data_IF_725705210253
#
_entry.id   IF_725705210253
#
_cell.length_a   1.000
_cell.length_b   1.000
_cell.length_c   1.000
_cell.angle_alpha   90.00
_cell.angle_beta   90.00
_cell.angle_gamma   90.00
#
_symmetry.space_group_name_H-M   'P 1'
#
loop_
_entity.id
_entity.type
_entity.pdbx_description
1 polymer ?
#
# COMPACT_ATOMS: atom_id res chain seq x y z
N UNK A 1 -13.82 -18.15 17.99
CA UNK A 1 -12.99 -17.08 18.66
C UNK A 1 -12.49 -16.24 17.29
N UNK A 2 -12.54 -15.09 17.49
CA UNK A 2 -12.76 -13.82 16.56
C UNK A 2 -11.38 -12.97 17.73
N UNK A 3 -10.20 -13.09 16.64
CA UNK A 3 -8.94 -12.59 16.96
C UNK A 3 -8.95 -10.97 16.35
N UNK A 4 -8.30 -9.69 17.15
CA UNK A 4 -8.44 -8.25 17.14
C UNK A 4 -6.93 -8.31 16.88
N UNK A 5 -5.91 -8.05 15.99
CA UNK A 5 -4.51 -8.41 16.02
C UNK A 5 -4.48 -6.20 15.90
N UNK A 6 -3.71 -5.77 16.44
CA UNK A 6 -3.55 -3.92 16.97
C UNK A 6 -2.16 -3.97 16.75
N UNK A 7 -1.50 -3.73 15.13
CA UNK A 7 0.08 -2.92 14.91
C UNK A 7 0.09 -1.59 15.83
N UNK A 8 0.93 -1.89 16.66
CA UNK A 8 1.70 -0.39 17.06
C UNK A 8 2.93 -0.68 16.46
N UNK A 9 3.52 0.94 15.28
CA UNK A 9 4.61 0.62 14.95
C UNK A 9 5.78 1.64 15.95
N UNK A 10 6.94 1.01 16.25
CA UNK A 10 7.89 1.32 16.97
C UNK A 10 9.19 0.56 15.65
N UNK A 11 10.67 1.53 15.57
CA UNK A 11 11.75 1.16 14.86
C UNK A 11 12.13 0.43 15.52
N UNK A 12 13.32 -0.20 15.37
CA UNK A 12 14.27 -1.01 15.78
C UNK A 12 14.11 -2.33 15.84
N UNK A 13 14.74 -3.30 14.89
CA UNK A 13 15.96 -4.79 15.20
C UNK A 13 14.79 -6.15 15.61
N UNK A 14 13.55 -5.84 16.00
CA UNK A 14 12.63 -6.97 16.80
C UNK A 14 11.75 -6.24 16.38
N UNK A 15 10.87 -7.28 15.44
CA UNK A 15 9.38 -7.00 15.40
C UNK A 15 8.82 -7.04 16.33
N UNK A 16 8.09 -6.16 17.52
CA UNK A 16 7.16 -6.15 18.48
C UNK A 16 6.05 -6.25 18.59
N UNK A 17 5.05 -7.28 18.34
CA UNK A 17 4.05 -7.98 17.74
C UNK A 17 3.09 -7.63 19.46
N UNK A 18 1.93 -6.79 19.73
CA UNK A 18 1.53 -6.67 20.88
C UNK A 18 0.11 -7.30 20.76
N UNK A 19 -0.47 -8.44 21.46
CA UNK A 19 -1.26 -9.09 20.51
C UNK A 19 -2.35 -9.03 22.08
N UNK A 20 -3.57 -8.70 22.05
CA UNK A 20 -4.31 -8.53 22.87
C UNK A 20 -5.36 -10.08 22.40
N UNK A 21 -5.20 -10.71 24.16
CA UNK A 21 -6.02 -11.65 24.21
C UNK A 21 -6.89 -11.55 25.26
N UNK A 22 -8.17 -12.89 25.69
CA UNK A 22 -8.84 -12.14 26.61
C UNK A 22 -8.56 -13.67 27.49
N UNK A 23 -8.78 -13.57 28.74
CA UNK A 23 -8.11 -14.68 29.47
C UNK A 23 -6.42 -14.86 29.37
N UNK A 24 -6.57 -15.80 28.79
CA UNK A 24 -5.52 -16.74 28.17
C UNK A 24 -4.77 -16.89 27.24
N UNK A 25 -3.46 -17.11 27.33
CA UNK A 25 -2.31 -16.58 26.55
C UNK A 25 -1.99 -18.19 25.71
N UNK A 26 -2.60 -19.07 24.66
CA UNK A 26 -1.93 -20.42 24.33
C UNK A 26 -0.53 -20.57 24.13
N UNK A 27 0.37 -21.31 24.72
CA UNK A 27 1.54 -21.56 24.54
C UNK A 27 1.95 -22.93 24.05
N UNK A 28 2.17 -22.80 23.10
CA UNK A 28 2.33 -24.39 21.97
C UNK A 28 3.91 -23.92 22.26
N UNK A 29 4.74 -25.08 22.72
CA UNK A 29 5.88 -24.87 23.00
C UNK A 29 6.74 -24.48 21.93
N UNK A 30 6.45 -24.73 20.87
CA UNK A 30 7.34 -24.38 19.23
C UNK A 30 7.45 -22.97 18.98
N UNK A 31 6.64 -22.20 19.91
CA UNK A 31 6.82 -20.95 19.73
C UNK A 31 6.60 -19.83 21.17
N UNK A 32 6.67 -20.71 21.98
CA UNK A 32 7.28 -20.20 23.15
C UNK A 32 8.38 -18.95 23.87
N UNK A 33 9.53 -19.37 23.12
CA UNK A 33 10.67 -18.35 22.86
C UNK A 33 9.95 -17.20 22.46
N UNK A 34 9.24 -16.87 21.77
CA UNK A 34 9.18 -15.82 21.03
C UNK A 34 7.69 -14.76 21.83
N UNK A 35 7.46 -15.34 23.28
CA UNK A 35 7.17 -14.72 24.24
C UNK A 35 7.56 -13.99 24.77
N UNK A 36 7.45 -12.76 25.62
CA UNK A 36 8.68 -12.28 26.40
C UNK A 36 7.83 -11.53 27.40
N UNK A 37 6.52 -10.89 27.02
CA UNK A 37 6.37 -10.06 28.18
C UNK A 37 4.59 -10.52 28.44
N UNK A 38 3.90 -10.71 29.16
CA UNK A 38 2.40 -11.31 29.58
C UNK A 38 1.99 -10.25 30.41
N UNK A 39 0.83 -9.66 30.30
CA UNK A 39 0.74 -8.64 31.40
C UNK A 39 -0.93 -8.84 31.47
N UNK A 40 -1.53 -8.47 32.73
CA UNK A 40 -2.92 -8.41 32.46
C UNK A 40 -3.09 -7.06 33.02
N UNK A 41 -4.27 -6.12 32.10
CA UNK A 41 -4.30 -4.74 31.84
C UNK A 41 -5.24 -4.42 32.83
N UNK A 42 -5.72 -4.51 33.63
CA UNK A 42 -6.94 -4.54 34.62
C UNK A 42 -7.80 -2.96 34.44
N UNK A 43 -6.96 -2.08 34.28
CA UNK A 43 -7.37 -0.75 33.53
C UNK A 43 -8.05 -0.35 32.58
N UNK A 44 -7.60 -1.09 31.27
CA UNK A 44 -8.20 -1.37 30.40
C UNK A 44 -9.87 -2.25 29.53
N UNK A 45 -10.53 -1.58 29.32
CA UNK A 45 -11.76 -2.05 29.43
C UNK A 45 -12.36 -2.39 28.06
N UNK A 46 -12.84 -3.68 27.26
CA UNK A 46 -13.39 -3.79 26.27
C UNK A 46 -14.50 -4.82 26.18
N UNK A 47 -15.10 -3.94 27.22
CA UNK A 47 -16.63 -3.88 27.62
C UNK A 47 -17.38 -5.32 27.69
N UNK A 48 -16.08 -6.20 28.38
CA UNK A 48 -16.39 -7.57 29.01
C UNK A 48 -16.03 -7.60 30.48
N UNK A 49 -16.39 -9.18 30.66
CA UNK A 49 -16.31 -9.57 32.27
C UNK A 49 -14.55 -10.42 32.77
N UNK A 50 -14.09 -9.93 31.31
CA UNK A 50 -12.52 -10.47 31.40
C UNK A 50 -10.97 -9.30 31.06
N UNK A 51 -10.10 -9.61 32.48
CA UNK A 51 -9.31 -8.94 32.02
C UNK A 51 -8.53 -8.90 30.63
N UNK A 52 -8.07 -7.80 30.04
CA UNK A 52 -7.19 -7.63 28.57
C UNK A 52 -5.80 -8.08 29.18
N UNK A 53 -5.20 -9.29 28.53
CA UNK A 53 -4.17 -9.58 28.62
C UNK A 53 -2.90 -9.45 27.24
N UNK A 54 -2.22 -8.45 27.76
CA UNK A 54 -1.30 -8.22 26.73
C UNK A 54 0.13 -8.69 26.90
N UNK A 55 0.29 -9.40 25.42
CA UNK A 55 1.34 -10.38 25.10
C UNK A 55 2.44 -9.72 24.09
N UNK A 56 3.86 -9.22 24.57
CA UNK A 56 4.48 -9.03 23.18
C UNK A 56 5.56 -10.21 23.07
N UNK A 57 5.20 -10.40 21.62
CA UNK A 57 5.54 -11.35 20.74
C UNK A 57 6.98 -10.31 20.54
N UNK A 58 8.13 -11.41 20.37
CA UNK A 58 9.29 -11.07 19.05
C UNK A 58 9.63 -12.21 18.34
N UNK A 59 9.37 -12.18 17.09
CA UNK A 59 9.75 -12.72 15.67
C UNK A 59 10.90 -12.20 15.22
N UNK A 60 11.68 -13.11 15.03
CA UNK A 60 13.21 -12.54 13.76
C UNK A 60 12.66 -12.94 12.44
N UNK A 61 12.08 -11.99 12.22
CA UNK A 61 11.60 -12.10 10.89
C UNK A 61 13.12 -11.40 10.10
N UNK A 62 13.47 -12.03 8.51
CA UNK A 62 14.72 -12.02 8.15
C UNK A 62 13.94 -10.38 7.37
N UNK A 63 14.61 -9.42 7.70
CA UNK A 63 15.19 -7.75 7.55
C UNK A 63 14.99 -7.96 6.17
N UNK A 64 15.13 -8.38 4.97
CA UNK A 64 14.78 -8.43 3.62
C UNK A 64 14.17 -7.14 3.26
N UNK A 65 12.49 -7.72 3.81
CA UNK A 65 11.45 -7.46 3.20
C UNK A 65 11.36 -5.63 3.50
N UNK A 66 12.04 -5.37 5.09
CA UNK A 66 12.20 -4.09 5.13
C UNK A 66 12.99 -3.17 3.69
N UNK A 67 14.12 -3.53 3.96
CA UNK A 67 14.73 -3.09 2.89
C UNK A 67 14.15 -2.42 1.66
N UNK A 68 13.22 -3.80 0.65
CA UNK A 68 12.57 -3.40 -0.07
C UNK A 68 11.69 -3.02 -0.05
N UNK A 69 11.09 -2.88 0.65
CA UNK A 69 9.60 -1.69 1.14
C UNK A 69 10.10 -0.56 0.97
N UNK A 70 11.01 -0.08 1.82
CA UNK A 70 12.03 1.23 2.29
C UNK A 70 12.52 1.92 0.54
N UNK A 71 13.08 0.93 -0.34
CA UNK A 71 13.62 1.54 -1.87
C UNK A 71 12.08 2.22 -2.72
N UNK A 72 11.08 0.99 -2.25
CA UNK A 72 9.93 1.18 -3.24
C UNK A 72 8.86 2.75 -2.91
N UNK A 73 9.04 2.92 -1.78
CA UNK A 73 8.44 3.94 -1.40
C UNK A 73 8.59 5.36 -0.94
N UNK A 74 10.20 5.61 -1.51
CA UNK A 74 10.81 7.18 -1.51
C UNK A 74 10.73 7.51 -2.99
N UNK A 75 10.62 6.74 -3.89
CA UNK A 75 11.18 7.21 -5.55
C UNK A 75 9.01 7.80 -6.20
N UNK A 76 8.15 7.54 -5.96
CA UNK A 76 7.31 8.46 -5.99
C UNK A 76 6.88 9.32 -6.17
N UNK A 77 6.90 9.82 -7.89
CA UNK A 77 7.05 11.54 -7.95
C UNK A 77 5.49 11.75 -7.64
N UNK A 78 5.11 12.96 -7.46
CA UNK A 78 3.99 13.51 -7.28
C UNK A 78 3.61 14.21 -8.22
N UNK A 79 2.98 13.70 -9.35
CA UNK A 79 2.52 14.37 -10.73
C UNK A 79 1.28 15.27 -10.28
N UNK A 80 0.93 15.44 -9.53
CA UNK A 80 -0.38 16.58 -8.84
C UNK A 80 0.30 17.47 -9.06
N UNK A 81 1.68 17.90 -8.40
CA UNK A 81 2.59 19.30 -8.11
C UNK A 81 2.88 19.69 -9.84
N UNK A 82 2.93 19.03 -10.80
CA UNK A 82 2.95 19.53 -12.36
C UNK A 82 2.01 20.19 -12.22
N UNK A 83 1.10 20.27 -11.88
CA UNK A 83 -0.52 21.38 -12.20
C UNK A 83 0.00 22.53 -12.18
N UNK A 84 0.78 22.92 -10.95
CA UNK A 84 1.33 24.15 -10.86
C UNK A 84 2.03 24.87 -12.13
N UNK A 85 1.93 25.82 -12.25
CA UNK A 85 3.12 26.39 -13.48
C UNK A 85 4.16 27.06 -12.92
N UNK A 86 4.20 26.83 -11.71
CA UNK A 86 5.48 27.77 -11.07
C UNK A 86 6.35 26.52 -11.22
N UNK A 87 5.88 25.29 -10.58
CA UNK A 87 6.32 23.82 -10.68
C UNK A 87 7.23 23.76 -11.72
N UNK A 88 5.87 23.48 -13.07
CA UNK A 88 6.64 23.00 -13.84
C UNK A 88 7.59 23.93 -14.71
N UNK A 89 7.36 25.39 -14.65
CA UNK A 89 8.47 26.07 -15.36
C UNK A 89 10.10 25.36 -14.76
N UNK A 90 9.49 25.79 -13.29
CA UNK A 90 11.52 25.28 -12.75
C UNK A 90 11.52 23.86 -13.68
N UNK A 91 10.62 23.30 -13.22
CA UNK A 91 11.49 21.54 -13.94
C UNK A 91 12.00 21.33 -15.17
N UNK A 92 11.11 22.55 -16.06
CA UNK A 92 11.63 22.70 -17.30
C UNK A 92 13.05 23.20 -17.56
N UNK A 93 13.10 24.88 -16.81
CA UNK A 93 14.27 25.10 -16.46
C UNK A 93 15.47 24.17 -16.40
N UNK A 94 15.23 23.39 -15.23
CA UNK A 94 16.12 22.67 -14.44
C UNK A 94 16.66 21.50 -15.66
N UNK A 95 15.56 20.73 -16.83
CA UNK A 95 16.25 20.17 -17.45
C UNK A 95 17.02 20.65 -18.55
N UNK A 96 16.76 22.17 -19.11
CA UNK A 96 17.24 22.63 -20.19
C UNK A 96 18.94 22.75 -19.77
N UNK A 97 19.09 23.62 -18.08
CA UNK A 97 20.46 23.98 -17.90
C UNK A 97 21.07 22.77 -17.67
N UNK A 98 20.24 21.74 -16.96
CA UNK A 98 21.54 19.89 -16.97
C UNK A 98 21.39 19.41 -18.31
N UNK A 99 20.58 19.64 -19.24
CA UNK A 99 21.31 19.26 -20.46
C UNK A 99 22.21 19.98 -21.45
N UNK A 100 22.05 21.33 -21.30
CA UNK A 100 23.53 22.13 -21.63
C UNK A 100 24.32 21.56 -21.27
N UNK A 101 24.83 21.81 -19.97
CA UNK A 101 25.76 21.48 -19.24
C UNK A 101 25.98 20.05 -19.57
N UNK A 102 25.51 19.05 -19.98
CA UNK A 102 25.64 17.64 -20.28
C UNK A 102 26.39 17.63 -21.75
N UNK A 103 25.94 18.41 -22.82
CA UNK A 103 25.99 18.41 -23.86
C UNK A 103 26.97 19.29 -24.27
N UNK A 104 27.72 19.87 -23.72
CA UNK A 104 29.22 20.58 -23.38
C UNK A 104 29.91 19.62 -23.08
N UNK A 105 29.89 19.07 -22.05
CA UNK A 105 31.13 17.75 -21.81
C UNK A 105 31.10 16.69 -22.60
N UNK A 106 30.11 16.59 -23.32
CA UNK A 106 29.84 14.92 -24.45
C UNK A 106 30.73 15.39 -25.84
N UNK A 107 30.93 16.44 -26.45
CA UNK A 107 31.42 16.68 -27.87
C UNK A 107 33.00 16.64 -27.42
N UNK A 108 33.86 16.07 -26.16
CA UNK A 108 35.30 15.86 -25.84
C UNK A 108 35.13 14.27 -26.12
N UNK A 109 34.05 13.26 -26.41
CA UNK A 109 33.81 12.00 -26.61
C UNK A 109 33.00 11.84 -27.55
N UNK A 110 33.51 10.65 -28.38
CA UNK A 110 32.50 10.03 -29.29
C UNK A 110 31.29 9.29 -28.52
N UNK A 111 30.10 9.93 -28.59
CA UNK A 111 29.24 8.91 -27.41
C UNK A 111 28.26 8.31 -28.33
N UNK A 112 28.30 6.74 -27.50
CA UNK A 112 27.35 5.80 -27.99
C UNK A 112 25.93 6.61 -28.35
N UNK A 113 24.77 5.79 -28.84
CA UNK A 113 23.66 5.74 -28.15
C UNK A 113 23.06 5.93 -27.14
N UNK A 114 23.22 4.49 -26.37
CA UNK A 114 23.29 4.22 -25.15
C UNK A 114 23.88 5.58 -24.06
N UNK A 115 24.79 5.71 -24.43
CA UNK A 115 25.07 6.90 -23.62
C UNK A 115 25.22 8.18 -23.71
N UNK A 116 24.44 8.82 -24.51
CA UNK A 116 23.65 10.06 -25.13
C UNK A 116 22.09 9.54 -24.08
N UNK A 117 21.43 8.26 -24.50
CA UNK A 117 20.18 8.15 -23.47
C UNK A 117 20.09 7.89 -22.08
N UNK A 118 21.17 7.16 -21.62
CA UNK A 118 21.75 7.27 -20.23
C UNK A 118 21.72 8.19 -19.72
N UNK A 119 22.58 9.33 -20.53
CA UNK A 119 22.35 11.12 -19.62
C UNK A 119 20.95 11.56 -19.71
N UNK A 120 20.41 11.85 -21.34
CA UNK A 120 19.28 12.63 -20.69
C UNK A 120 18.23 11.56 -19.78
N UNK A 121 18.05 10.71 -19.55
CA UNK A 121 17.70 9.76 -18.60
C UNK A 121 17.85 9.73 -17.19
N UNK A 122 19.12 9.96 -16.94
CA UNK A 122 19.74 10.92 -15.51
C UNK A 122 19.58 12.07 -15.00
N UNK A 123 19.32 13.32 -16.55
CA UNK A 123 19.10 14.47 -16.36
C UNK A 123 17.14 14.62 -15.85
N UNK A 124 16.68 13.62 -16.67
CA UNK A 124 15.30 13.86 -16.15
C UNK A 124 15.05 13.41 -15.11
N UNK A 125 15.46 12.31 -14.58
CA UNK A 125 15.01 11.96 -13.36
C UNK A 125 15.88 12.56 -12.31
N UNK A 126 16.79 13.09 -12.38
CA UNK A 126 17.73 14.78 -11.52
C UNK A 126 16.68 15.52 -10.73
N UNK A 127 16.26 16.51 -12.18
CA UNK A 127 15.28 17.07 -12.06
C UNK A 127 14.34 16.89 -11.43
N UNK A 128 13.65 15.82 -11.55
CA UNK A 128 12.59 15.13 -10.96
C UNK A 128 12.71 14.78 -9.52
N UNK A 129 13.67 14.58 -8.97
CA UNK A 129 13.97 14.47 -7.53
C UNK A 129 12.97 15.55 -6.73
N UNK A 130 12.96 17.14 -6.72
CA UNK A 130 12.50 18.20 -6.38
C UNK A 130 11.08 17.36 -6.03
N UNK A 131 10.58 16.53 -6.93
CA UNK A 131 9.03 16.60 -7.19
C UNK A 131 8.86 15.31 -6.49
N UNK A 132 9.59 14.46 -6.16
CA UNK A 132 9.57 13.12 -5.15
C UNK A 132 9.06 13.44 -3.94
N UNK A 133 7.92 13.54 -3.48
CA UNK A 133 7.87 13.56 -1.90
C UNK A 133 7.74 12.32 -1.12
N UNK A 134 8.48 12.64 -0.14
CA UNK A 134 8.23 11.26 0.95
C UNK A 134 7.12 10.79 1.42
N UNK A 135 6.69 9.64 1.46
CA UNK A 135 5.25 9.22 1.17
C UNK A 135 4.44 9.81 2.77
N UNK A 136 3.93 10.84 2.84
CA UNK A 136 3.25 11.14 4.32
C UNK A 136 2.50 10.78 4.60
N UNK A 137 3.15 9.72 5.35
CA UNK A 137 1.91 9.16 6.76
C UNK A 137 1.37 10.31 7.82
N UNK A 138 0.25 11.12 6.72
CA UNK A 138 -0.45 11.67 7.37
C UNK A 138 -1.28 10.76 7.95
N UNK A 139 -1.17 11.26 9.29
CA UNK A 139 -2.06 10.67 10.54
C UNK A 139 -3.31 10.31 10.20
N UNK A 140 -4.55 9.52 9.56
CA UNK A 140 -5.32 9.61 9.18
C UNK A 140 -6.48 10.49 9.97
N UNK A 141 -7.16 11.21 9.37
CA UNK A 141 -8.07 11.99 9.97
C UNK A 141 -8.88 10.66 10.59
N UNK A 142 -8.86 10.52 12.01
CA UNK A 142 -9.18 9.44 12.76
C UNK A 142 -10.84 10.10 13.07
N UNK A 143 -11.40 8.90 13.07
CA UNK A 143 -13.23 9.81 13.56
C UNK A 143 -13.34 9.50 14.63
N UNK A 144 -12.55 9.32 15.92
CA UNK A 144 -12.22 9.23 17.19
C UNK A 144 -11.82 10.74 17.58
N UNK A 145 -12.53 11.27 18.49
CA UNK A 145 -11.82 13.13 18.42
C UNK A 145 -12.28 13.19 19.71
N UNK A 146 -11.83 14.71 20.02
CA UNK A 146 -11.92 14.71 21.84
C UNK A 146 -13.14 14.39 22.45
N UNK A 147 -13.80 14.83 22.29
CA UNK A 147 -15.42 14.21 22.50
C UNK A 147 -15.64 12.94 22.88
N UNK A 148 -15.21 11.75 21.73
CA UNK A 148 -15.06 10.29 21.97
C UNK A 148 -14.29 9.86 23.38
N UNK A 149 -13.04 11.16 23.10
CA UNK A 149 -12.11 10.30 24.29
C UNK A 149 -12.28 10.63 25.67
N UNK A 150 -12.90 12.06 25.95
CA UNK A 150 -13.60 12.47 26.87
C UNK A 150 -14.56 11.28 27.98
N UNK A 151 -15.66 11.32 26.67
CA UNK A 151 -16.90 10.53 27.22
C UNK A 151 -16.53 8.58 27.55
N UNK A 152 -15.49 8.46 26.92
CA UNK A 152 -14.71 7.38 27.45
C UNK A 152 -14.43 7.39 28.93
N UNK A 153 -13.20 8.37 29.02
CA UNK A 153 -12.75 8.51 30.12
C UNK A 153 -13.23 8.74 31.24
N UNK A 154 -14.85 9.25 31.52
CA UNK A 154 -15.72 9.50 32.49
C UNK A 154 -15.94 8.23 32.26
N UNK A 155 -16.70 7.13 31.47
CA UNK A 155 -17.49 5.87 32.08
C UNK A 155 -15.64 5.12 32.43
N UNK A 156 -14.51 5.36 32.02
CA UNK A 156 -13.70 4.18 32.70
C UNK A 156 -13.29 4.86 34.40
N UNK A 157 -13.70 5.76 34.26
CA UNK A 157 -13.49 6.61 35.98
C UNK A 157 -14.43 5.72 36.47
N UNK A 158 -15.93 6.46 36.40
CA UNK A 158 -17.10 5.54 36.88
C UNK A 158 -16.76 3.62 36.55
N UNK A 159 -16.09 3.03 35.63
CA UNK A 159 -16.02 1.59 36.02
C UNK A 159 -14.93 1.26 37.18
N UNK A 160 -13.93 2.13 37.01
CA UNK A 160 -13.03 1.78 38.73
C UNK A 160 -13.74 2.22 39.96
N UNK A 161 -14.83 3.44 39.91
CA UNK A 161 -15.48 3.25 41.20
C UNK A 161 -16.18 2.30 41.59
N UNK A 162 -17.05 1.45 40.61
CA UNK A 162 -17.33 0.29 40.67
C UNK A 162 -16.70 -0.56 41.01
N UNK A 163 -15.21 -0.78 40.66
CA UNK A 163 -14.36 -1.80 41.11
C UNK A 163 -14.23 -1.50 42.65
N UNK A 164 -14.42 -0.51 42.89
CA UNK A 164 -13.52 -0.12 44.11
C UNK A 164 -15.01 -0.02 45.26
N UNK A 165 -16.07 0.48 44.50
CA UNK A 165 -17.04 0.20 45.35
C UNK A 165 -18.29 0.35 44.58
N UNK A 166 -18.66 -1.39 44.61
CA UNK A 166 -19.83 -1.38 44.19
C UNK A 166 -21.37 -1.37 44.20
N UNK A 167 -21.40 0.02 44.93
CA UNK A 167 -22.68 0.71 45.07
C UNK A 167 -24.08 0.37 43.95
N UNK A 168 -25.40 0.61 44.35
CA UNK A 168 -26.31 0.65 43.17
C UNK A 168 -26.30 2.05 42.84
N UNK A 169 -26.08 3.02 43.30
CA UNK A 169 -25.81 4.47 42.57
C UNK A 169 -24.81 4.43 41.62
N UNK A 170 -23.39 3.61 41.80
CA UNK A 170 -21.91 3.82 40.85
C UNK A 170 -22.48 2.74 40.02
N UNK A 171 -23.18 1.41 40.15
CA UNK A 171 -23.68 1.09 38.81
C UNK A 171 -24.72 1.89 37.81
N UNK A 172 -25.88 2.43 38.64
CA UNK A 172 -26.36 3.08 38.22
C UNK A 172 -25.77 4.20 37.04
N UNK A 173 -24.71 4.90 37.65
CA UNK A 173 -23.64 6.49 36.65
C UNK A 173 -23.14 5.14 35.93
N UNK A 174 -22.48 4.34 36.02
CA UNK A 174 -21.74 3.92 34.77
C UNK A 174 -22.38 3.23 33.81
N UNK A 175 -23.79 2.74 34.25
CA UNK A 175 -24.84 2.08 33.01
C UNK A 175 -25.26 3.39 32.29
N UNK A 176 -25.62 4.84 32.29
CA UNK A 176 -25.71 5.83 32.29
C UNK A 176 -24.98 6.10 31.25
N UNK A 177 -23.60 6.56 31.77
CA UNK A 177 -22.06 7.14 31.27
C UNK A 177 -21.52 5.89 29.87
N UNK A 178 -21.90 4.55 30.03
CA UNK A 178 -21.68 3.76 28.64
C UNK A 178 -22.72 4.37 27.76
N UNK A 179 -24.19 4.35 28.03
CA UNK A 179 -25.11 4.54 27.27
C UNK A 179 -24.76 5.78 26.05
N UNK A 180 -24.08 6.54 26.94
CA UNK A 180 -24.13 8.26 26.57
C UNK A 180 -23.02 7.87 25.56
N UNK A 181 -21.62 7.47 26.18
CA UNK A 181 -20.60 6.74 25.49
C UNK A 181 -20.53 6.43 24.05
N UNK A 182 -21.56 5.18 24.19
CA UNK A 182 -22.05 4.31 23.33
C UNK A 182 -22.17 4.98 22.24
N UNK A 183 -23.44 6.39 22.50
CA UNK A 183 -24.35 7.08 21.62
C UNK A 183 -23.54 8.30 20.92
N UNK A 184 -22.43 8.50 21.58
CA UNK A 184 -21.49 9.90 21.22
C UNK A 184 -20.44 8.87 20.03
N UNK A 185 -20.21 7.54 20.52
CA UNK A 185 -19.50 7.07 19.17
C UNK A 185 -19.82 6.75 18.43
N UNK A 186 -21.01 6.14 18.17
CA UNK A 186 -21.75 6.09 17.05
C UNK A 186 -22.39 7.11 16.30
N UNK A 187 -22.55 8.56 17.08
CA UNK A 187 -22.76 9.44 16.05
C UNK A 187 -21.48 9.71 15.49
N UNK A 188 -20.73 9.81 16.56
CA UNK A 188 -19.52 10.48 15.64
C UNK A 188 -18.64 9.91 14.47
N UNK A 189 -19.30 8.32 14.57
CA UNK A 189 -17.99 7.34 13.96
C UNK A 189 -19.33 7.89 12.12
N UNK A 190 -20.83 8.22 12.70
CA UNK A 190 -21.84 8.30 11.65
C UNK A 190 -21.43 9.97 10.83
N UNK A 191 -21.13 10.26 11.24
CA UNK A 191 -20.80 11.94 10.87
C UNK A 191 -19.58 11.67 10.00
N UNK A 192 -18.37 11.00 10.82
CA UNK A 192 -17.30 11.26 9.90
C UNK A 192 -17.69 10.43 8.70
N UNK A 193 -18.00 9.27 8.90
CA UNK A 193 -18.55 8.66 7.10
C UNK A 193 -19.64 9.02 6.54
N UNK A 194 -20.36 10.05 7.19
CA UNK A 194 -21.27 10.99 5.71
C UNK A 194 -20.49 11.56 5.17
N UNK A 195 -18.84 12.75 6.03
CA UNK A 195 -18.58 13.57 5.84
C UNK A 195 -17.32 12.80 4.35
N UNK A 196 -17.06 11.59 4.71
CA UNK A 196 -15.96 10.82 3.98
C UNK A 196 -17.06 10.90 2.74
N UNK A 197 -18.59 10.70 2.15
CA UNK A 197 -19.03 10.11 1.26
C UNK A 197 -19.55 11.26 0.98
N UNK A 198 -19.08 12.57 1.46
CA UNK A 198 -19.33 14.11 0.89
C UNK A 198 -18.21 14.38 0.32
N UNK A 199 -17.16 14.37 0.48
CA UNK A 199 -15.83 14.30 0.15
C UNK A 199 -15.55 13.49 -1.30
N UNK A 200 -16.03 12.03 -1.44
CA UNK A 200 -16.46 11.17 -2.50
C UNK A 200 -17.39 11.94 -3.36
N UNK A 201 -18.63 12.51 -3.30
CA UNK A 201 -19.61 13.04 -4.10
C UNK A 201 -18.93 14.19 -4.78
N UNK A 202 -18.26 14.90 -3.97
CA UNK A 202 -17.59 16.44 -4.69
C UNK A 202 -16.32 15.59 -5.66
N UNK A 203 -16.07 14.81 -5.79
CA UNK A 203 -14.75 14.12 -6.86
C UNK A 203 -15.31 13.16 -7.76
N UNK A 204 -16.87 13.34 -7.95
CA UNK A 204 -17.74 12.43 -8.89
C UNK A 204 -16.81 12.89 -10.63
N UNK A 205 -16.10 14.25 -10.81
CA UNK A 205 -15.93 14.52 -12.16
C UNK A 205 -14.65 14.00 -12.01
N UNK A 206 -13.58 13.86 -11.36
CA UNK A 206 -12.40 13.24 -11.11
C UNK A 206 -12.40 11.53 -10.75
N UNK A 207 -12.66 11.02 -11.56
CA UNK A 207 -12.27 9.51 -11.81
C UNK A 207 -11.86 8.83 -10.76
N UNK A 208 -10.33 9.15 -10.69
CA UNK A 208 -8.81 8.91 -10.56
C UNK A 208 -8.72 9.01 -9.10
N UNK A 209 -9.48 10.62 -8.57
CA UNK A 209 -9.55 10.92 -6.80
C UNK A 209 -10.63 10.14 -6.15
N UNK A 210 -11.64 10.10 -7.46
CA UNK A 210 -12.96 9.02 -6.98
C UNK A 210 -12.82 7.64 -6.55
N UNK A 211 -12.46 6.97 -7.18
CA UNK A 211 -11.73 5.39 -7.52
C UNK A 211 -10.63 5.09 -6.38
N UNK A 212 -9.68 6.02 -6.39
CA UNK A 212 -8.77 6.06 -5.17
C UNK A 212 -9.29 6.49 -3.71
N UNK A 213 -10.81 7.34 -3.43
CA UNK A 213 -11.13 7.12 -2.36
C UNK A 213 -11.92 5.99 -1.99
N UNK A 214 -13.02 5.82 -3.37
CA UNK A 214 -13.75 4.38 -2.97
C UNK A 214 -12.79 2.74 -2.95
N UNK A 215 -11.47 2.70 -3.50
CA UNK A 215 -10.19 1.94 -2.96
C UNK A 215 -9.90 2.04 -1.47
N UNK A 216 -9.94 2.98 -0.94
CA UNK A 216 -9.72 3.36 0.47
C UNK A 216 -10.85 3.11 1.11
N UNK A 217 -12.11 2.95 1.30
CA UNK A 217 -13.42 2.77 1.98
C UNK A 217 -13.82 1.03 1.95
N UNK A 218 -13.68 0.45 0.57
CA UNK A 218 -14.19 -0.68 0.20
C UNK A 218 -12.96 -1.68 0.46
N UNK A 219 -12.12 -1.25 0.48
CA UNK A 219 -10.55 -2.21 1.16
C UNK A 219 -10.24 -1.96 2.13
N UNK A 220 -10.79 -2.70 3.10
CA UNK A 220 -9.99 -3.05 4.58
C UNK A 220 -8.39 -3.10 4.48
N UNK A 221 -7.74 -3.83 5.48
CA UNK A 221 -6.10 -4.75 5.25
C UNK A 221 -6.79 -5.66 4.68
N UNK A 222 -6.07 -6.05 3.58
CA UNK A 222 -5.72 -7.35 2.96
C UNK A 222 -4.07 -7.94 3.04
N UNK A 223 -4.20 -9.06 3.34
CA UNK A 223 -2.60 -9.35 3.85
C UNK A 223 -2.55 -9.78 2.66
N UNK A 224 -1.25 -9.08 1.60
CA UNK A 224 -0.37 -9.68 0.51
C UNK A 224 -0.26 -11.18 0.40
N UNK A 225 -0.77 -12.42 -0.24
CA UNK A 225 -0.81 -13.46 0.36
C UNK A 225 0.12 -14.14 -0.95
N UNK A 226 1.07 -14.22 -1.00
CA UNK A 226 2.35 -14.82 -1.98
C UNK A 226 2.35 -16.21 -1.86
N UNK A 227 0.93 -17.24 -2.08
CA UNK A 227 1.25 -18.33 -1.70
C UNK A 227 0.02 -18.36 -3.32
N UNK A 228 0.42 -19.84 -3.75
CA UNK A 228 0.12 -20.62 -4.75
C UNK A 228 0.00 -21.66 -4.29
N UNK A 229 -1.44 -22.37 -5.33
CA UNK A 229 -1.36 -23.75 -5.15
C UNK A 229 -0.96 -24.04 -6.16
N UNK A 230 -0.19 -25.82 -6.15
CA UNK A 230 0.15 -26.31 -7.30
C UNK A 230 -1.06 -27.23 -7.85
N UNK A 231 -0.68 -27.78 -9.23
CA UNK A 231 -1.33 -28.86 -9.63
C UNK A 231 -1.35 -30.05 -8.44
N UNK A 232 -0.73 -30.34 -7.78
CA UNK A 232 -0.94 -31.48 -6.43
C UNK A 232 -1.72 -30.96 -5.06
N UNK A 233 -2.37 -29.58 -5.05
CA UNK A 233 -3.04 -29.37 -4.38
C UNK A 233 -1.53 -28.34 -3.03
N UNK A 234 -0.70 -28.65 -2.87
CA UNK A 234 0.46 -28.12 -2.17
C UNK A 234 0.52 -26.54 -2.42
N UNK A 235 0.33 -25.68 -0.88
CA UNK A 235 0.71 -24.46 -0.94
C UNK A 235 2.36 -24.15 -0.91
N UNK A 236 2.77 -23.17 -2.27
CA UNK A 236 4.27 -22.74 -2.69
C UNK A 236 4.03 -21.52 -2.25
N UNK A 237 4.98 -20.87 -1.15
CA UNK A 237 5.30 -19.90 -0.65
C UNK A 237 6.56 -19.07 -0.70
N UNK A 238 7.22 -19.88 -1.46
CA UNK A 238 8.69 -19.41 -1.71
C UNK A 238 8.44 -18.60 -3.07
N UNK A 239 9.35 -17.62 -3.27
CA UNK A 239 8.90 -16.80 -4.81
C UNK A 239 9.40 -17.85 -5.93
N UNK A 240 10.72 -18.30 -5.80
CA UNK A 240 11.54 -19.10 -6.81
C UNK A 240 10.63 -20.14 -7.21
N UNK A 241 10.19 -20.96 -6.51
CA UNK A 241 8.72 -22.02 -6.86
C UNK A 241 7.49 -21.61 -7.50
N UNK A 242 7.14 -20.23 -6.79
CA UNK A 242 5.73 -19.30 -7.76
C UNK A 242 6.30 -19.24 -9.23
N UNK A 243 7.66 -18.96 -9.26
CA UNK A 243 7.83 -18.20 -10.78
C UNK A 243 7.56 -19.15 -11.41
N UNK A 244 8.94 -20.18 -11.15
CA UNK A 244 8.84 -22.21 -11.82
C UNK A 244 7.46 -22.05 -12.31
N UNK A 245 6.81 -22.04 -11.23
CA UNK A 245 4.94 -23.12 -11.65
C UNK A 245 4.74 -21.79 -12.68
N UNK A 246 4.80 -20.97 -12.37
CA UNK A 246 4.14 -19.65 -13.79
C UNK A 246 4.70 -20.44 -14.60
N UNK A 247 6.19 -20.49 -14.83
CA UNK A 247 6.61 -20.74 -16.47
C UNK A 247 6.52 -21.64 -16.49
N UNK A 248 6.28 -22.89 -15.87
CA UNK A 248 5.58 -24.19 -16.24
C UNK A 248 4.21 -23.83 -17.22
N UNK A 249 3.40 -23.35 -15.96
CA UNK A 249 1.77 -23.51 -16.33
C UNK A 249 1.35 -22.55 -17.71
N UNK A 250 2.30 -21.45 -18.11
CA UNK A 250 2.19 -20.74 -19.31
C UNK A 250 3.05 -21.70 -20.23
N UNK A 251 4.32 -22.20 -20.04
CA UNK A 251 4.87 -23.25 -21.12
C UNK A 251 4.09 -24.08 -21.86
N UNK A 252 3.20 -24.71 -21.10
CA UNK A 252 2.18 -25.60 -21.01
C UNK A 252 0.93 -25.04 -21.81
N UNK A 253 0.45 -23.89 -21.10
CA UNK A 253 -0.77 -22.90 -21.85
C UNK A 253 -0.11 -22.91 -23.37
N UNK A 254 0.74 -22.29 -23.58
CA UNK A 254 0.92 -21.56 -24.82
C UNK A 254 1.84 -21.88 -25.55
N UNK A 255 2.36 -23.62 -25.18
CA UNK A 255 3.32 -24.01 -26.12
C UNK A 255 2.52 -25.49 -26.53
N UNK A 256 1.19 -25.58 -26.40
CA UNK A 256 0.67 -27.61 -25.91
C UNK A 256 0.81 -27.64 -27.97
N UNK A 257 1.81 -28.57 -28.21
CA UNK A 257 1.29 -29.15 -29.06
C UNK A 257 -0.06 -30.37 -28.75
N UNK A 258 -1.22 -29.81 -29.03
CA UNK A 258 -2.29 -30.37 -29.66
C UNK A 258 -1.82 -31.23 -31.25
N UNK A 259 -1.28 -32.17 -31.07
CA UNK A 259 -1.49 -33.41 -32.15
C UNK A 259 -2.50 -34.00 -31.43
N UNK A 260 -4.36 -33.34 -31.86
CA UNK A 260 -5.21 -33.88 -31.80
C UNK A 260 -6.36 -33.84 -32.92
N UNK A 261 -5.73 -34.66 -34.02
CA UNK A 261 -6.68 -34.12 -35.72
C UNK A 261 -8.10 -34.85 -34.90
N UNK A 262 -8.85 -33.89 -35.63
CA UNK A 262 -10.12 -34.01 -35.95
C UNK A 262 -10.69 -33.14 -36.42
N UNK A 263 -10.64 -31.46 -35.83
CA UNK A 263 -10.62 -30.35 -36.35
C UNK A 263 -9.44 -29.25 -36.56
N UNK A 264 -8.04 -30.05 -37.16
CA UNK A 264 -7.49 -28.72 -37.59
C UNK A 264 -7.83 -28.27 -39.37
N UNK A 265 -8.90 -28.16 -39.61
CA UNK A 265 -9.19 -28.24 -40.98
C UNK A 265 -8.73 -26.20 -40.66
N UNK A 266 -7.90 -26.28 -41.83
CA UNK A 266 -7.13 -24.94 -42.20
C UNK A 266 -7.10 -23.55 -41.07
N UNK A 267 -5.76 -24.08 -41.11
CA UNK A 267 -4.80 -23.05 -40.66
C UNK A 267 -3.16 -23.70 -41.29
N UNK A 268 -3.28 -23.23 -42.46
CA UNK A 268 -1.87 -23.42 -43.30
C UNK A 268 -1.03 -22.76 -42.54
N UNK A 269 0.04 -23.11 -42.31
CA UNK A 269 1.28 -22.40 -41.79
C UNK A 269 1.61 -21.38 -42.87
N UNK A 270 0.82 -20.06 -42.57
CA UNK A 270 0.86 -19.45 -43.17
C UNK A 270 2.21 -18.44 -42.44
N UNK A 271 3.36 -18.94 -43.04
CA UNK A 271 4.53 -18.26 -42.98
C UNK A 271 4.05 -17.03 -43.30
N UNK A 272 4.19 -15.88 -42.06
CA UNK A 272 3.32 -14.66 -42.90
C UNK A 272 5.28 -14.11 -42.71
N UNK A 273 5.87 -13.96 -44.23
CA UNK A 273 6.27 -13.22 -45.05
C UNK A 273 5.74 -11.72 -44.57
N UNK A 274 5.59 -11.63 -43.48
CA UNK A 274 5.49 -9.51 -43.56
C UNK A 274 7.02 -8.96 -43.63
N UNK A 275 6.74 -8.20 -45.31
CA UNK A 275 7.72 -7.79 -45.38
C UNK A 275 7.54 -6.58 -43.96
N UNK A 276 8.01 -6.76 -43.11
CA UNK A 276 8.45 -5.51 -42.01
C UNK A 276 7.70 -4.00 -42.73
N UNK A 277 6.69 -3.63 -42.78
CA UNK A 277 6.49 -2.65 -43.94
C UNK A 277 8.29 -1.61 -43.56
N UNK A 278 8.55 -0.81 -44.68
CA UNK A 278 9.59 -0.08 -44.50
C UNK A 278 8.94 1.21 -43.38
N UNK A 279 9.93 1.09 -42.12
CA UNK A 279 9.04 2.27 -40.91
C UNK A 279 9.98 3.23 -41.40
N UNK A 280 9.29 4.21 -41.61
CA UNK A 280 10.14 5.41 -42.23
C UNK A 280 10.50 6.45 -41.08
N UNK A 281 11.90 7.03 -41.08
CA UNK A 281 11.84 7.35 -39.93
C UNK A 281 10.79 8.83 -39.42
N UNK A 282 10.60 8.39 -38.10
CA UNK A 282 9.85 9.40 -37.60
C UNK A 282 9.84 10.76 -37.59
N UNK A 283 8.79 11.33 -37.96
CA UNK A 283 8.55 13.22 -38.14
C UNK A 283 8.84 13.58 -37.04
N UNK A 284 9.42 14.91 -36.52
CA UNK A 284 8.99 15.76 -35.39
C UNK A 284 8.12 15.69 -35.24
N UNK A 285 6.64 16.65 -36.39
CA UNK A 285 5.18 16.91 -36.03
C UNK A 285 4.76 15.22 -35.63
N UNK A 286 4.93 14.19 -35.77
CA UNK A 286 4.20 13.20 -35.34
C UNK A 286 4.58 12.72 -34.00
N UNK A 287 6.16 12.89 -33.39
CA UNK A 287 6.77 12.90 -32.28
C UNK A 287 5.80 13.95 -31.15
N UNK A 288 5.77 14.83 -31.36
CA UNK A 288 4.89 16.13 -30.99
C UNK A 288 3.34 15.72 -30.68
N UNK A 289 2.80 15.37 -31.95
CA UNK A 289 1.44 15.01 -31.95
C UNK A 289 1.78 13.56 -30.74
N UNK A 290 2.35 12.63 -30.75
CA UNK A 290 2.12 11.83 -30.21
C UNK A 290 2.46 11.51 -28.42
N UNK A 291 3.32 12.84 -27.99
CA UNK A 291 3.63 13.10 -26.98
C UNK A 291 2.33 14.04 -26.17
N UNK A 292 2.00 14.66 -27.00
CA UNK A 292 1.13 16.11 -26.55
C UNK A 292 -0.14 15.56 -26.56
N UNK A 293 -0.61 13.99 -27.10
CA UNK A 293 -1.83 13.20 -26.90
C UNK A 293 -1.56 11.89 -25.95
N UNK A 294 -0.16 11.90 -25.10
CA UNK A 294 -0.16 11.05 -23.78
C UNK A 294 -1.14 10.98 -22.81
N UNK A 295 -1.41 9.77 -22.62
CA UNK A 295 -2.64 10.03 -21.45
C UNK A 295 -1.76 10.46 -20.03
N UNK A 296 -1.91 11.05 -19.43
CA UNK A 296 -1.82 11.57 -18.07
C UNK A 296 -1.74 10.17 -16.81
N UNK A 297 -1.13 9.85 -15.63
CA UNK A 297 -0.61 9.65 -14.76
C UNK A 297 -0.73 7.92 -15.21
N UNK A 298 0.21 7.53 -15.84
CA UNK A 298 0.43 5.83 -16.52
C UNK A 298 1.34 5.70 -15.61
N UNK A 299 1.69 4.36 -15.30
CA UNK A 299 2.54 4.10 -14.61
C UNK A 299 3.90 3.88 -15.18
N UNK A 300 5.35 4.48 -14.64
CA UNK A 300 6.44 5.00 -15.34
C UNK A 300 6.85 2.87 -15.60
N UNK A 301 7.68 2.87 -16.75
CA UNK A 301 8.32 1.84 -16.78
C UNK A 301 9.02 1.14 -15.59
N UNK A 302 9.77 0.55 -16.37
CA UNK A 302 11.46 0.22 -15.61
C UNK A 302 12.42 0.89 -15.85
N UNK A 303 12.38 2.08 -16.59
CA UNK A 303 13.13 3.41 -16.12
C UNK A 303 12.27 4.14 -15.64
N UNK A 304 11.61 4.34 -14.34
CA UNK A 304 11.10 5.35 -13.97
C UNK A 304 10.63 6.60 -14.61
N UNK A 305 10.56 6.20 -16.44
CA UNK A 305 10.17 7.52 -16.75
C UNK A 305 8.77 7.38 -17.71
#
# INVERSE_FOLDING_TARGET
MVWKIIYLPFPLVRCKLKILFINNVPNDNKHRSWFRNVRSYRGADADNDHYLVVATLTEKLSILWKENKQRKSTNMLNVDRLRNPLEIAQYRKRIAEELCITNEKVEKIIPNHETKWTNIKNVITSAAKNLKEKPNHNKKKHWFNNECMETVKKRNEARMQIIHNPSQENQERYKHLKELTNKTIRRQKRLYEKKVLEELEGERNNPRNFFKHCKRLKHGFKPQTFFLKNDQNDLLSEPRKIVQHFRKHFDTLLNTNQTNNSNRTRYEELAYQTAEPECKEPDLTEIEYIITNLKNNKAPGEDDI
#
